data_IF_987889941511
#
_entry.id   IF_987889941511
#
_cell.length_a   1.000
_cell.length_b   1.000
_cell.length_c   1.000
_cell.angle_alpha   90.00
_cell.angle_beta   90.00
_cell.angle_gamma   90.00
#
_symmetry.space_group_name_H-M   'P 1'
#
loop_
_entity.id
_entity.type
_entity.pdbx_description
1 polymer ?
#
# COMPACT_ATOMS: atom_id res chain seq x y z
N UNK A 1 -5.27 21.77 -24.77
CA UNK A 1 -4.41 22.84 -23.76
C UNK A 1 -3.98 22.06 -22.64
N UNK A 2 -2.63 21.61 -23.00
CA UNK A 2 -1.52 20.82 -21.90
C UNK A 2 -1.20 21.78 -20.75
N UNK A 3 -1.13 21.13 -19.92
CA UNK A 3 -0.76 22.31 -19.05
C UNK A 3 0.71 22.29 -18.37
N UNK A 4 0.93 23.11 -18.39
CA UNK A 4 2.62 23.39 -18.44
C UNK A 4 3.15 22.35 -17.16
N UNK A 5 4.49 21.94 -18.05
CA UNK A 5 5.33 21.33 -17.25
C UNK A 5 6.18 21.65 -15.40
N UNK A 6 5.41 20.95 -14.64
CA UNK A 6 5.83 21.25 -13.41
C UNK A 6 7.33 20.87 -13.53
N UNK A 7 7.98 22.44 -12.87
CA UNK A 7 9.91 22.28 -12.90
C UNK A 7 10.37 21.01 -11.96
N UNK A 8 9.66 20.37 -11.33
CA UNK A 8 10.33 19.17 -10.78
C UNK A 8 10.54 18.14 -11.55
N UNK A 9 9.58 17.66 -12.19
CA UNK A 9 9.15 16.34 -13.01
C UNK A 9 10.52 16.39 -13.95
N UNK A 10 11.73 15.52 -13.89
CA UNK A 10 12.35 15.79 -15.20
C UNK A 10 11.97 14.08 -15.26
N UNK A 11 11.68 14.28 -17.05
CA UNK A 11 11.48 13.20 -17.61
C UNK A 11 12.82 12.05 -17.58
N UNK A 12 12.39 10.69 -17.29
CA UNK A 12 13.68 9.91 -17.36
C UNK A 12 13.77 9.84 -19.01
N UNK A 13 15.11 9.41 -18.99
CA UNK A 13 16.21 9.12 -20.47
C UNK A 13 15.75 7.62 -20.80
N UNK A 14 15.25 7.46 -21.80
CA UNK A 14 14.74 6.21 -22.38
C UNK A 14 15.33 5.43 -22.31
N UNK A 15 15.31 4.27 -21.17
CA UNK A 15 15.68 2.91 -21.50
C UNK A 15 15.13 2.40 -21.99
N UNK A 16 14.58 1.54 -22.76
CA UNK A 16 13.80 1.00 -23.68
C UNK A 16 13.38 -0.50 -22.94
N UNK A 17 11.89 -0.45 -22.33
CA UNK A 17 11.53 -1.63 -21.50
C UNK A 17 10.51 -1.62 -23.30
N UNK A 18 11.50 -2.69 -23.83
CA UNK A 18 11.11 -3.35 -25.44
C UNK A 18 9.92 -4.48 -24.84
N UNK A 19 8.34 -3.93 -25.87
CA UNK A 19 7.33 -4.97 -26.14
C UNK A 19 7.58 -5.04 -27.44
N UNK A 20 7.17 -6.38 -27.81
CA UNK A 20 7.12 -6.53 -29.28
C UNK A 20 5.74 -6.84 -28.83
N UNK A 21 5.49 -6.09 -30.37
CA UNK A 21 3.79 -6.35 -30.31
C UNK A 21 3.48 -7.12 -31.49
N UNK A 22 2.64 -8.48 -31.17
CA UNK A 22 2.49 -9.48 -32.18
C UNK A 22 0.46 -9.75 -31.42
N UNK A 23 -0.13 -9.61 -32.55
CA UNK A 23 -1.54 -9.78 -32.57
C UNK A 23 -2.32 -10.76 -32.19
N UNK A 24 -2.25 -11.74 -30.82
CA UNK A 24 -3.17 -12.63 -30.12
C UNK A 24 -2.82 -12.39 -28.80
N UNK A 25 -3.77 -11.87 -28.44
CA UNK A 25 -3.52 -12.06 -26.48
C UNK A 25 -3.58 -13.15 -25.74
N UNK A 26 -2.31 -14.01 -26.10
CA UNK A 26 -2.01 -14.98 -24.92
C UNK A 26 -1.47 -14.33 -23.55
N UNK A 27 -1.78 -14.40 -22.82
CA UNK A 27 -1.58 -13.92 -21.09
C UNK A 27 -0.08 -14.77 -20.60
N UNK A 28 0.17 -15.77 -21.13
CA UNK A 28 1.53 -16.58 -20.95
C UNK A 28 2.59 -15.82 -21.54
N UNK A 29 2.16 -14.61 -22.61
CA UNK A 29 3.70 -14.41 -23.40
C UNK A 29 4.13 -12.92 -22.32
N UNK A 30 3.43 -12.35 -21.35
CA UNK A 30 3.88 -11.31 -21.37
C UNK A 30 4.15 -10.87 -19.61
N UNK A 31 4.99 -10.27 -18.77
CA UNK A 31 5.25 -9.86 -17.00
C UNK A 31 3.65 -9.63 -16.78
N UNK A 32 2.77 -9.81 -16.20
CA UNK A 32 1.58 -9.46 -15.43
C UNK A 32 2.07 -8.70 -13.98
N UNK A 33 1.81 -7.92 -13.50
CA UNK A 33 2.05 -7.09 -12.28
C UNK A 33 0.87 -6.94 -12.10
N UNK A 34 0.33 -7.45 -10.58
CA UNK A 34 -0.68 -7.20 -9.78
C UNK A 34 -0.05 -6.45 -8.71
N UNK A 35 -1.27 -5.39 -8.17
CA UNK A 35 -0.84 -4.92 -6.92
C UNK A 35 -1.79 -4.96 -5.65
N UNK A 36 -1.63 -5.41 -4.59
CA UNK A 36 -2.60 -5.53 -3.52
C UNK A 36 -2.48 -4.67 -2.36
N UNK A 37 -3.70 -4.05 -1.85
CA UNK A 37 -3.80 -3.82 -0.66
C UNK A 37 -5.46 -4.22 -0.19
N UNK A 38 -4.93 -5.37 1.12
CA UNK A 38 -5.68 -5.89 1.83
C UNK A 38 -5.48 -5.66 2.99
N UNK A 39 -6.74 -5.47 4.39
CA UNK A 39 -6.99 -5.33 5.44
C UNK A 39 -7.21 -4.20 6.03
N UNK A 40 -7.72 -3.32 5.35
CA UNK A 40 -8.51 -1.72 5.92
C UNK A 40 -9.36 -2.02 6.45
N UNK A 41 -10.38 -3.19 5.80
CA UNK A 41 -12.03 -2.99 5.80
C UNK A 41 -11.92 -3.86 7.54
N UNK A 42 -11.28 -4.38 7.53
CA UNK A 42 -10.77 -5.76 8.53
C UNK A 42 -10.43 -5.18 9.75
N UNK A 43 -9.96 -4.42 9.62
CA UNK A 43 -9.56 -3.34 10.68
C UNK A 43 -10.91 -2.73 11.71
N UNK A 44 -12.12 -2.28 10.50
CA UNK A 44 -13.07 -1.31 10.58
C UNK A 44 -14.11 -2.38 11.08
N UNK A 45 -14.43 -3.57 10.86
CA UNK A 45 -15.32 -4.42 10.95
C UNK A 45 -15.03 -5.31 12.05
N UNK A 46 -13.69 -6.17 11.46
CA UNK A 46 -13.37 -7.20 12.35
C UNK A 46 -12.81 -7.54 14.10
N UNK A 47 -12.01 -6.36 13.97
CA UNK A 47 -11.75 -6.02 14.94
C UNK A 47 -12.40 -6.02 16.29
N UNK A 48 -13.47 -5.91 16.65
CA UNK A 48 -14.35 -5.38 17.37
C UNK A 48 -15.08 -6.39 17.89
N UNK A 49 -15.41 -7.40 16.98
CA UNK A 49 -16.53 -9.16 17.08
C UNK A 49 -15.51 -10.19 17.33
N UNK A 50 -14.20 -9.56 16.93
CA UNK A 50 -13.79 -11.32 17.08
C UNK A 50 -12.93 -11.69 17.60
N UNK A 51 -11.84 -12.48 18.17
CA UNK A 51 -11.03 -12.77 19.20
C UNK A 51 -9.65 -12.15 18.20
N UNK A 52 -8.46 -11.24 18.37
CA UNK A 52 -7.71 -10.41 17.49
C UNK A 52 -6.66 -11.35 16.92
N UNK A 53 -6.42 -12.58 17.73
CA UNK A 53 -5.09 -13.62 17.48
C UNK A 53 -6.44 -14.12 16.21
N UNK A 54 -7.21 -14.36 16.42
CA UNK A 54 -8.25 -15.15 15.39
C UNK A 54 -8.46 -14.55 13.97
N UNK A 55 -8.51 -13.39 14.10
CA UNK A 55 -8.39 -11.87 13.33
C UNK A 55 -6.88 -12.47 12.05
N UNK A 56 -5.95 -12.07 13.12
CA UNK A 56 -4.56 -12.25 11.89
C UNK A 56 -4.53 -13.73 11.68
N UNK A 57 -4.79 -14.62 11.89
CA UNK A 57 -4.54 -15.98 11.47
C UNK A 57 -5.20 -16.31 10.35
N UNK A 58 -6.38 -15.69 10.66
CA UNK A 58 -7.59 -15.73 9.28
C UNK A 58 -7.05 -14.71 7.68
N UNK A 59 -6.25 -13.51 8.49
CA UNK A 59 -5.68 -13.18 7.45
C UNK A 59 -4.66 -13.35 7.04
N UNK A 60 -3.47 -14.93 7.60
CA UNK A 60 -2.36 -15.44 6.98
C UNK A 60 -2.89 -16.02 6.21
N UNK A 61 -4.28 -16.71 6.73
CA UNK A 61 -4.41 -17.77 5.63
C UNK A 61 -5.11 -17.54 4.03
N UNK A 62 -5.74 -16.08 4.17
CA UNK A 62 -6.38 -15.92 3.26
C UNK A 62 -5.51 -15.21 2.37
N UNK A 63 -4.16 -14.28 2.59
CA UNK A 63 -3.46 -14.09 1.70
C UNK A 63 -2.96 -15.50 1.34
N UNK A 64 -2.38 -16.31 2.19
CA UNK A 64 -1.54 -17.51 1.85
C UNK A 64 -2.57 -18.34 0.22
N UNK A 65 -3.92 -18.63 0.54
CA UNK A 65 -4.86 -19.04 -0.70
C UNK A 65 -5.05 -17.92 -1.26
N UNK A 66 -5.15 -16.58 -1.72
CA UNK A 66 -5.23 -16.23 -2.91
C UNK A 66 -3.91 -15.98 -3.90
N UNK A 67 -2.72 -16.04 -2.88
CA UNK A 67 -1.38 -15.90 -3.87
C UNK A 67 -1.11 -17.22 -4.64
N UNK A 68 -1.41 -18.37 -3.53
CA UNK A 68 -1.25 -19.56 -4.22
C UNK A 68 -2.52 -19.86 -5.41
N UNK A 69 -3.66 -19.19 -5.19
CA UNK A 69 -4.48 -18.98 -6.51
C UNK A 69 -3.80 -18.43 -7.47
N UNK A 70 -3.45 -17.45 -7.48
CA UNK A 70 -3.01 -16.52 -8.39
C UNK A 70 -1.54 -16.89 -8.71
N UNK A 71 -0.73 -17.75 -8.02
CA UNK A 71 0.63 -18.49 -8.41
C UNK A 71 -0.06 -19.53 -9.58
N UNK A 72 -1.04 -20.35 -9.35
CA UNK A 72 -1.44 -21.69 -9.98
C UNK A 72 -2.07 -21.02 -11.58
N UNK A 73 -3.04 -19.59 -11.28
CA UNK A 73 -3.87 -19.61 -12.74
C UNK A 73 -2.89 -18.50 -13.53
N UNK A 74 -1.79 -17.79 -13.12
CA UNK A 74 -1.64 -16.81 -13.87
C UNK A 74 0.41 -16.71 -13.55
N UNK A 75 0.65 -17.29 -14.10
CA UNK A 75 2.38 -17.76 -14.57
C UNK A 75 2.76 -16.64 -14.86
N UNK A 76 3.97 -16.30 -15.11
CA UNK A 76 4.74 -14.98 -14.81
C UNK A 76 3.96 -13.57 -14.47
N UNK A 77 4.04 -13.72 -13.18
CA UNK A 77 3.57 -12.59 -12.17
C UNK A 77 4.09 -11.92 -11.09
N UNK A 78 4.54 -10.63 -11.10
CA UNK A 78 4.68 -9.83 -9.83
C UNK A 78 4.03 -9.62 -9.19
N UNK A 79 3.78 -9.79 -7.85
CA UNK A 79 3.03 -9.84 -6.99
C UNK A 79 3.62 -8.56 -5.95
N UNK A 80 3.12 -7.13 -6.26
CA UNK A 80 2.94 -6.33 -5.27
C UNK A 80 2.24 -6.33 -4.16
N UNK A 81 2.88 -6.96 -2.83
CA UNK A 81 1.79 -6.73 -2.29
C UNK A 81 2.13 -5.58 -0.54
N UNK A 82 1.31 -4.55 -1.28
CA UNK A 82 1.55 -3.29 -0.76
C UNK A 82 1.19 -3.72 1.05
N UNK A 83 1.89 -3.51 2.07
CA UNK A 83 1.63 -3.22 3.27
C UNK A 83 0.93 -2.52 4.31
N UNK A 84 -0.12 -3.83 4.61
CA UNK A 84 -1.47 -2.19 4.90
C UNK A 84 -1.15 -1.10 6.03
N UNK A 85 -1.66 0.30 5.67
CA UNK A 85 -1.13 1.16 7.20
C UNK A 85 -1.80 1.12 8.36
N UNK A 86 -1.58 1.21 8.98
CA UNK A 86 -2.06 1.34 10.55
C UNK A 86 -3.07 2.49 10.50
N UNK A 87 -4.33 2.30 10.11
CA UNK A 87 -5.37 2.96 10.56
C UNK A 87 -5.20 4.21 11.96
N UNK A 88 -4.53 4.29 12.21
CA UNK A 88 -4.17 5.22 13.68
C UNK A 88 -3.85 6.54 12.90
N UNK A 89 -3.38 6.60 11.74
CA UNK A 89 -3.30 7.89 10.65
C UNK A 89 -4.26 8.57 11.02
N UNK A 90 -5.63 7.51 10.65
CA UNK A 90 -6.62 8.77 10.61
C UNK A 90 -7.43 8.88 11.83
N UNK A 91 -6.67 8.86 13.27
CA UNK A 91 -6.48 9.32 14.63
C UNK A 91 -5.76 10.35 14.83
N UNK A 92 -5.17 10.73 14.17
CA UNK A 92 -4.21 11.41 14.72
C UNK A 92 -4.20 13.15 13.96
N UNK A 93 -5.28 13.29 14.00
CA UNK A 93 -5.71 14.99 13.74
C UNK A 93 -7.38 15.08 13.56
N UNK A 94 -7.54 15.74 13.85
CA UNK A 94 -8.92 16.71 14.25
C UNK A 94 -9.71 17.08 12.63
N UNK A 95 -10.46 16.11 12.79
CA UNK A 95 -11.87 16.50 11.38
C UNK A 95 -13.11 17.17 11.66
N UNK A 96 -13.87 17.73 10.73
CA UNK A 96 -15.24 18.28 10.70
C UNK A 96 -15.84 17.29 11.25
N UNK A 97 -16.97 17.94 11.87
CA UNK A 97 -17.96 16.84 12.84
C UNK A 97 -18.65 15.66 11.95
N UNK A 98 -19.06 16.36 10.90
CA UNK A 98 -19.51 15.29 9.37
C UNK A 98 -18.85 14.19 9.21
N UNK A 99 -17.47 14.23 9.20
CA UNK A 99 -16.38 13.38 9.08
C UNK A 99 -16.21 12.66 10.46
N UNK A 100 -16.46 12.88 11.50
CA UNK A 100 -16.12 11.89 12.50
C UNK A 100 -17.38 10.82 12.72
N UNK A 101 -18.34 11.71 12.17
CA UNK A 101 -19.29 11.12 12.33
C UNK A 101 -19.35 9.88 11.29
N UNK A 102 -18.78 9.91 9.96
CA UNK A 102 -18.62 9.15 9.06
C UNK A 102 -17.26 8.38 9.24
N UNK A 103 -16.91 8.40 10.14
CA UNK A 103 -15.58 7.49 10.61
C UNK A 103 -15.75 6.49 11.79
N UNK A 104 -17.01 7.04 12.50
CA UNK A 104 -17.85 5.89 13.20
C UNK A 104 -18.39 5.34 13.16
N UNK A 105 -19.39 5.77 11.70
CA UNK A 105 -20.00 5.10 10.77
C UNK A 105 -19.71 3.99 10.44
N UNK A 106 -18.92 4.13 9.06
CA UNK A 106 -17.67 3.50 8.42
C UNK A 106 -16.69 2.39 8.90
N UNK A 107 -16.06 2.37 10.33
CA UNK A 107 -15.01 2.27 10.82
C UNK A 107 -15.27 2.33 12.89
N UNK A 108 -16.54 1.70 13.28
CA UNK A 108 -17.03 1.45 14.69
C UNK A 108 -15.77 1.26 14.92
N UNK A 109 -14.85 -0.09 15.13
CA UNK A 109 -14.05 -0.27 15.54
C UNK A 109 -12.92 0.33 16.40
N UNK A 110 -12.72 1.13 15.76
CA UNK A 110 -11.32 2.16 15.74
C UNK A 110 -12.09 3.67 16.27
N UNK A 111 -13.31 4.05 15.77
CA UNK A 111 -13.56 5.21 16.20
C UNK A 111 -14.42 5.77 16.84
N UNK A 112 -15.31 4.43 17.44
CA UNK A 112 -16.15 4.81 18.16
C UNK A 112 -15.82 4.69 19.58
N UNK A 113 -16.78 5.91 20.64
CA UNK A 113 -16.56 5.72 22.16
C UNK A 113 -16.52 4.51 23.12
N UNK A 114 -17.43 3.11 22.26
CA UNK A 114 -17.55 2.46 23.05
C UNK A 114 -15.91 1.55 23.12
N UNK A 115 -15.33 1.34 21.69
CA UNK A 115 -13.93 0.54 22.09
C UNK A 115 -12.90 1.53 22.38
N UNK A 116 -12.84 2.86 22.32
CA UNK A 116 -11.94 3.95 22.93
C UNK A 116 -10.75 3.34 23.70
N UNK A 117 -11.28 2.45 24.81
CA UNK A 117 -10.36 1.27 25.71
C UNK A 117 -9.16 0.87 25.11
N UNK A 118 -9.96 0.56 24.46
CA UNK A 118 -8.91 -1.27 22.68
C UNK A 118 -8.32 -0.47 21.62
N UNK A 119 -8.32 0.72 21.59
CA UNK A 119 -7.51 1.50 20.69
C UNK A 119 -5.65 1.23 20.73
N UNK A 120 -5.18 1.52 21.85
CA UNK A 120 -3.36 0.85 21.61
C UNK A 120 -3.39 -0.52 21.15
N UNK A 121 -4.45 -1.29 21.67
CA UNK A 121 -4.29 -2.97 21.51
C UNK A 121 -4.42 -2.79 19.82
N UNK A 122 -5.94 -2.53 19.60
CA UNK A 122 -5.65 -1.95 18.07
C UNK A 122 -4.90 -1.91 16.80
N UNK A 123 -4.15 -0.69 17.62
CA UNK A 123 -2.60 -0.47 16.55
C UNK A 123 -1.67 -1.10 17.13
N UNK A 124 -1.79 -1.97 18.01
CA UNK A 124 -0.41 -2.90 18.38
C UNK A 124 -1.15 -4.08 17.03
N UNK A 125 -2.38 -4.56 16.87
CA UNK A 125 -2.66 -5.53 16.56
C UNK A 125 -2.52 -5.47 14.44
N UNK A 126 -2.93 -4.31 13.92
CA UNK A 126 -2.46 -3.64 13.34
C UNK A 126 -0.67 -3.94 12.82
N UNK A 127 0.24 -3.34 13.89
CA UNK A 127 1.51 -3.80 13.57
C UNK A 127 1.86 -5.29 13.17
N UNK A 128 0.97 -5.77 13.99
CA UNK A 128 1.19 -7.30 14.00
C UNK A 128 0.08 -8.08 12.64
N UNK A 129 -0.45 -7.71 12.08
CA UNK A 129 -0.73 -7.62 10.66
C UNK A 129 0.05 -7.36 9.68
N UNK A 130 0.55 -6.25 9.68
CA UNK A 130 1.78 -5.75 8.77
C UNK A 130 3.03 -6.94 8.86
N UNK A 131 3.39 -7.52 10.25
CA UNK A 131 4.17 -8.45 10.15
C UNK A 131 3.67 -9.55 9.36
N UNK A 132 2.58 -10.05 9.18
CA UNK A 132 1.83 -11.23 8.39
C UNK A 132 2.05 -11.20 7.00
N UNK A 133 1.94 -9.75 6.60
CA UNK A 133 1.79 -9.87 5.32
C UNK A 133 3.63 -9.59 5.17
N UNK A 134 4.81 -9.35 5.80
CA UNK A 134 5.67 -9.70 5.41
C UNK A 134 5.95 -11.08 5.51
N UNK A 135 5.88 -11.83 6.30
CA UNK A 135 5.92 -13.36 6.43
C UNK A 135 5.55 -13.79 5.60
N UNK A 136 4.33 -13.98 5.12
CA UNK A 136 4.11 -14.38 4.26
C UNK A 136 4.69 -14.14 2.73
N UNK A 137 4.76 -12.94 2.05
CA UNK A 137 5.56 -12.43 0.98
C UNK A 137 6.79 -12.98 0.60
N UNK A 138 7.45 -13.36 2.73
CA UNK A 138 8.29 -14.09 2.67
C UNK A 138 8.60 -15.56 2.16
N UNK A 139 7.69 -16.11 2.06
CA UNK A 139 8.20 -17.37 1.79
C UNK A 139 8.55 -18.04 0.89
N UNK A 140 9.22 -18.91 0.48
CA UNK A 140 9.52 -19.57 -0.36
C UNK A 140 8.86 -19.91 -1.91
N UNK A 141 7.87 -20.41 -0.97
CA UNK A 141 6.57 -21.10 -2.41
C UNK A 141 6.27 -19.99 -3.44
N UNK A 142 6.40 -18.89 -2.91
CA UNK A 142 6.23 -17.63 -3.61
C UNK A 142 7.57 -17.08 -4.29
N UNK A 143 8.77 -17.62 -4.95
CA UNK A 143 9.56 -17.01 -5.07
C UNK A 143 10.05 -18.31 -5.66
N UNK A 144 9.60 -17.92 -6.86
CA UNK A 144 9.44 -18.93 -8.32
C UNK A 144 9.79 -17.92 -8.95
N UNK A 145 10.58 -18.75 -10.39
CA UNK A 145 11.20 -17.81 -11.88
C UNK A 145 10.22 -17.37 -12.41
N UNK A 146 9.11 -17.98 -11.70
CA UNK A 146 7.53 -17.62 -12.62
C UNK A 146 6.78 -16.23 -12.00
N UNK A 147 6.81 -16.58 -11.13
CA UNK A 147 6.30 -15.70 -9.63
C UNK A 147 7.01 -15.44 -8.28
N UNK A 148 6.24 -13.96 -8.45
CA UNK A 148 7.50 -13.15 -7.04
C UNK A 148 5.79 -12.93 -6.18
N UNK A 149 6.25 -12.72 -5.10
CA UNK A 149 5.50 -11.59 -3.99
C UNK A 149 6.44 -10.76 -3.46
N UNK A 150 6.50 -9.22 -3.59
CA UNK A 150 7.58 -8.46 -3.29
C UNK A 150 6.15 -7.30 -2.29
N UNK A 151 7.02 -7.25 -0.79
CA UNK A 151 6.03 -6.42 0.18
C UNK A 151 6.31 -4.86 -0.30
N UNK A 152 5.97 -4.06 -0.15
CA UNK A 152 6.06 -2.68 -0.63
C UNK A 152 5.37 -1.80 0.51
N UNK A 153 6.25 -1.39 1.34
CA UNK A 153 6.13 -0.96 2.70
C UNK A 153 5.83 0.36 2.84
N UNK A 154 5.93 1.21 1.57
CA UNK A 154 5.77 2.51 1.45
C UNK A 154 4.86 3.90 2.21
N UNK A 155 3.44 2.77 2.51
CA UNK A 155 2.69 3.45 3.15
C UNK A 155 2.38 2.78 4.66
N UNK A 156 3.73 2.59 5.54
CA UNK A 156 3.70 1.90 7.00
C UNK A 156 4.16 3.08 7.95
N UNK A 157 4.76 4.23 6.99
CA UNK A 157 4.83 5.62 8.33
C UNK A 157 4.39 6.14 7.18
N UNK A 158 3.04 6.88 6.51
CA UNK A 158 2.29 7.63 5.53
C UNK A 158 1.98 8.61 6.98
N UNK A 159 1.90 9.94 6.21
CA UNK A 159 1.48 10.92 6.95
C UNK A 159 0.64 11.66 6.37
N UNK A 160 -0.86 12.43 6.80
CA UNK A 160 -1.88 13.18 6.62
C UNK A 160 -1.02 14.51 6.62
N UNK A 161 -1.25 15.23 5.80
CA UNK A 161 -0.71 16.58 5.77
C UNK A 161 -2.12 17.34 6.79
N UNK A 162 -1.57 18.08 7.71
CA UNK A 162 -2.55 19.32 8.08
C UNK A 162 -2.16 20.50 8.13
N UNK A 163 -3.18 21.24 8.29
CA UNK A 163 -3.21 22.92 7.86
C UNK A 163 -1.85 23.51 8.73
N UNK A 164 -1.59 24.69 8.57
CA UNK A 164 -0.35 25.32 8.50
C UNK A 164 -0.28 25.14 10.33
N UNK A 165 0.96 25.84 10.64
CA UNK A 165 1.79 26.16 11.94
C UNK A 165 0.61 26.43 12.89
N UNK A 166 0.23 25.35 13.50
CA UNK A 166 -0.75 25.24 15.71
C UNK A 166 -1.54 24.57 15.13
N UNK A 167 -2.50 24.32 13.67
CA UNK A 167 -3.51 23.50 13.89
C UNK A 167 -3.27 21.83 13.98
N UNK A 168 -3.84 20.92 14.94
CA UNK A 168 -4.27 19.51 14.56
C UNK A 168 -4.90 19.43 13.19
N UNK A 169 -5.62 20.15 12.72
CA UNK A 169 -6.90 19.66 11.90
C UNK A 169 -6.04 19.10 10.49
N UNK A 170 -6.43 18.08 9.95
CA UNK A 170 -6.25 17.57 9.02
C UNK A 170 -6.75 18.44 7.48
N UNK A 171 -5.48 18.53 6.53
CA UNK A 171 -5.88 19.24 5.43
C UNK A 171 -6.99 18.50 4.34
N UNK A 172 -8.21 18.89 4.83
CA UNK A 172 -9.43 17.94 3.83
C UNK A 172 -8.65 17.75 2.06
N UNK A 173 -8.25 18.45 1.55
CA UNK A 173 -7.72 18.17 0.45
C UNK A 173 -6.70 16.95 0.06
N UNK A 174 -6.52 16.30 1.46
CA UNK A 174 -5.84 15.63 0.86
C UNK A 174 -7.25 14.31 1.31
N UNK A 175 -7.95 14.11 1.45
CA UNK A 175 -9.23 12.97 1.80
C UNK A 175 -10.21 13.78 0.35
N UNK A 176 -10.57 12.46 0.21
CA UNK A 176 -11.94 12.24 -0.91
C UNK A 176 -13.10 12.71 0.41
N UNK A 177 -14.62 12.78 -0.47
CA UNK A 177 -15.92 13.81 0.36
C UNK A 177 -15.96 13.24 1.40
N UNK A 178 -15.73 11.74 1.52
CA UNK A 178 -16.10 11.01 2.84
C UNK A 178 -15.40 11.08 3.98
N UNK A 179 -14.33 11.92 3.54
CA UNK A 179 -13.53 12.63 4.51
C UNK A 179 -12.96 11.11 5.43
N UNK A 180 -12.75 9.74 4.18
CA UNK A 180 -12.60 8.55 5.06
C UNK A 180 -11.16 7.84 3.88
N UNK A 181 -11.63 8.18 2.50
CA UNK A 181 -11.09 7.41 1.79
C UNK A 181 -9.94 8.81 1.23
N UNK A 182 -8.88 8.28 0.67
CA UNK A 182 -7.64 9.46 0.36
C UNK A 182 -8.50 9.80 -1.20
N UNK A 183 -7.51 10.91 -1.30
CA UNK A 183 -8.09 12.03 -2.26
C UNK A 183 -7.19 11.17 -3.72
N UNK A 184 -7.40 12.05 -4.61
CA UNK A 184 -6.30 11.94 -5.37
C UNK A 184 -4.84 12.35 -5.75
N UNK A 185 -4.30 13.22 -4.43
CA UNK A 185 -3.43 13.98 -4.17
C UNK A 185 -2.52 12.42 -3.27
N UNK A 186 -3.10 11.98 -2.31
CA UNK A 186 -2.45 10.91 -1.33
C UNK A 186 -2.44 9.79 -2.51
N UNK A 187 -2.92 9.59 -3.29
CA UNK A 187 -3.42 8.69 -4.29
C UNK A 187 -1.83 8.74 -5.13
N UNK A 188 -1.48 9.93 -5.61
CA UNK A 188 -0.36 10.06 -6.26
C UNK A 188 0.72 10.21 -5.67
N UNK A 189 0.80 10.54 -4.39
CA UNK A 189 1.54 9.65 -3.55
C UNK A 189 1.86 8.45 -3.02
N UNK A 190 0.96 7.89 -2.86
CA UNK A 190 0.91 6.20 -3.05
C UNK A 190 1.64 5.54 -4.45
N UNK A 191 1.10 6.07 -5.36
CA UNK A 191 1.83 5.64 -6.84
C UNK A 191 2.97 5.94 -6.78
N UNK A 192 4.03 7.05 -6.57
CA UNK A 192 4.93 7.29 -6.56
C UNK A 192 6.12 6.86 -5.73
N UNK A 193 5.20 6.33 -4.26
CA UNK A 193 5.79 5.47 -3.19
C UNK A 193 5.85 4.25 -4.10
N UNK A 194 4.92 2.98 -4.28
CA UNK A 194 4.85 2.38 -4.90
C UNK A 194 5.94 1.79 -6.29
N UNK A 195 6.10 3.06 -7.00
CA UNK A 195 7.06 2.79 -8.07
C UNK A 195 8.39 3.06 -7.55
N UNK A 196 8.75 3.38 -7.26
CA UNK A 196 9.86 3.53 -5.62
C UNK A 196 10.40 2.54 -5.30
N UNK A 197 9.52 1.70 -4.51
CA UNK A 197 9.36 0.76 -3.82
C UNK A 197 10.35 -0.49 -4.74
N UNK A 198 9.44 -0.39 -6.04
CA UNK A 198 9.79 -1.35 -6.89
C UNK A 198 10.96 -1.30 -7.26
N UNK A 199 11.86 -0.23 -7.49
CA UNK A 199 12.96 0.20 -7.80
C UNK A 199 14.39 0.34 -6.38
N UNK A 200 13.44 -0.25 -5.21
CA UNK A 200 14.58 -0.59 -3.95
C UNK A 200 14.94 -1.78 -3.42
N UNK A 201 15.72 -2.57 -3.77
CA UNK A 201 16.02 -3.70 -2.87
C UNK A 201 15.29 -4.02 -1.67
N UNK A 202 14.74 -5.32 -1.79
CA UNK A 202 14.14 -5.46 -1.08
C UNK A 202 13.97 -5.58 0.67
N UNK A 203 15.37 -5.46 1.23
CA UNK A 203 15.72 -5.11 2.51
C UNK A 203 16.15 -3.73 2.42
N UNK A 204 15.67 -3.26 1.67
CA UNK A 204 16.30 -1.46 1.63
C UNK A 204 15.18 -0.63 1.15
N UNK A 205 13.69 -0.72 1.48
CA UNK A 205 13.08 -0.74 0.47
C UNK A 205 12.32 0.59 1.94
N UNK A 206 12.16 2.20 1.25
CA UNK A 206 11.70 3.22 1.51
C UNK A 206 9.85 2.55 2.40
N UNK A 207 10.26 2.85 3.67
CA UNK A 207 8.52 2.89 4.26
C UNK A 207 7.52 3.88 4.51
N UNK A 208 8.20 5.19 3.91
CA UNK A 208 7.54 6.09 4.54
C UNK A 208 7.24 7.32 3.50
N UNK A 209 5.81 7.64 3.33
CA UNK A 209 5.40 8.61 2.42
C UNK A 209 5.16 9.77 2.91
N UNK A 210 5.55 10.77 2.26
CA UNK A 210 5.23 12.60 2.74
C UNK A 210 4.86 13.28 1.00
N UNK A 211 3.97 13.69 1.53
CA UNK A 211 3.04 14.59 0.13
C UNK A 211 4.48 15.73 0.11
N UNK A 212 4.82 15.76 -1.36
CA UNK A 212 5.38 17.21 -1.89
C UNK A 212 6.76 16.42 -1.60
N UNK A 213 7.16 15.49 -0.78
CA UNK A 213 8.91 14.77 -0.76
C UNK A 213 9.49 14.34 -1.87
N UNK A 214 8.23 13.63 -2.80
CA UNK A 214 8.72 12.27 -3.24
C UNK A 214 8.91 13.07 -5.17
N UNK A 215 9.79 12.48 -5.68
CA UNK A 215 10.02 12.01 -6.74
C UNK A 215 9.82 11.16 -7.51
N UNK A 216 9.90 10.71 -8.95
CA UNK A 216 9.91 9.48 -9.26
C UNK A 216 11.31 8.70 -9.76
N UNK A 217 11.92 7.84 -9.08
CA UNK A 217 13.20 7.08 -9.64
C UNK A 217 12.91 6.88 -10.79
N UNK A 218 14.40 6.86 -11.94
CA UNK A 218 14.22 5.65 -12.86
C UNK A 218 15.66 5.03 -12.85
N UNK A 219 14.70 3.40 -13.40
CA UNK A 219 16.58 2.71 -13.61
C UNK A 219 17.57 2.80 -13.88
N UNK A 220 18.57 2.54 -13.57
CA UNK A 220 19.68 2.63 -13.91
C UNK A 220 20.53 1.63 -15.02
N UNK A 221 21.45 1.86 -15.37
CA UNK A 221 22.58 0.51 -15.87
C UNK A 221 22.87 -0.49 -15.05
N UNK A 222 22.75 -0.05 -13.57
CA UNK A 222 23.29 -1.38 -12.72
C UNK A 222 22.36 -1.68 -11.95
N UNK A 223 21.16 -1.26 -12.64
CA UNK A 223 19.77 -1.72 -12.21
C UNK A 223 18.94 -1.63 -12.65
N UNK A 224 18.91 -2.06 -13.96
CA UNK A 224 17.78 -2.07 -15.51
C UNK A 224 16.29 -2.59 -14.68
N UNK A 225 16.00 -3.54 -14.00
CA UNK A 225 14.96 -4.54 -13.64
C UNK A 225 13.98 -4.11 -12.45
N UNK A 226 12.97 -4.58 -12.47
CA UNK A 226 12.17 -4.49 -10.77
C UNK A 226 13.28 -5.38 -9.80
N UNK A 227 13.31 -5.11 -8.57
CA UNK A 227 13.46 -6.20 -7.36
C UNK A 227 13.12 -6.53 -6.94
N UNK A 228 13.34 -8.35 -6.51
CA UNK A 228 12.36 -9.05 -5.96
C UNK A 228 13.16 -9.27 -5.19
N UNK A 229 13.40 -11.07 -4.23
CA UNK A 229 14.09 -11.41 -3.42
C UNK A 229 15.19 -11.66 -3.69
N UNK A 230 14.96 -11.93 -5.23
CA UNK A 230 16.53 -13.08 -5.65
C UNK A 230 17.73 -12.30 -6.40
N UNK A 231 17.40 -10.75 -6.54
CA UNK A 231 17.90 -9.58 -7.55
C UNK A 231 18.48 -7.96 -6.79
N UNK A 232 17.61 -8.69 -4.84
CA UNK A 232 18.24 -7.14 -4.00
C UNK A 232 18.93 -7.59 -3.39
#
# INVERSE_FOLDING_TARGET
FAPPAHPGIRACPLAPLCFNNSSKTRTSLFLQLITMMIGSNDFCSDFCFSELDKVLDRHRKDLDQVLSYLQQELPRTLVNLVITPNLNILASGDYPVQCNMYHRAMCPCLFSDLYKKLFDTYVKKMTEWQNVEFQVAALSKFRTKEFAVVPQPFLIEIVLPKLPLGSNRVDMKYMAADCFHLSQRIHHVAATGLWNNMLEPVHNKTIRSVPGEQGFKCPTESSPYLFTWDNS
#
